data_IF_292426900557
#
_entry.id   IF_292426900557
#
_cell.length_a   1.000
_cell.length_b   1.000
_cell.length_c   1.000
_cell.angle_alpha   90.00
_cell.angle_beta   90.00
_cell.angle_gamma   90.00
#
_symmetry.space_group_name_H-M   'P 1'
#
loop_
_entity.id
_entity.type
_entity.pdbx_description
1 polymer ?
#
# COMPACT_ATOMS: atom_id res chain seq x y z
N UNK A 1 -0.84 -35.40 -51.51
CA UNK A 1 -1.47 -35.55 -50.33
C UNK A 1 -0.86 -34.09 -50.07
N UNK A 2 -1.73 -32.67 -49.95
CA UNK A 2 -0.84 -31.78 -49.72
C UNK A 2 -1.05 -31.38 -47.94
N UNK A 3 0.05 -31.16 -47.58
CA UNK A 3 0.67 -30.64 -45.68
C UNK A 3 -0.60 -28.89 -46.03
N UNK A 4 -1.67 -28.80 -44.88
CA UNK A 4 -1.80 -27.64 -45.16
C UNK A 4 -0.96 -27.10 -43.48
N UNK A 5 -0.04 -25.99 -44.50
CA UNK A 5 0.53 -24.65 -43.75
C UNK A 5 -0.83 -24.48 -42.34
N UNK A 6 -0.31 -24.80 -40.92
CA UNK A 6 -1.30 -24.19 -40.31
C UNK A 6 -0.56 -22.87 -39.32
N UNK A 7 -0.37 -21.25 -39.41
CA UNK A 7 -0.12 -20.76 -39.19
C UNK A 7 -0.40 -20.43 -37.81
N UNK A 8 1.19 -20.33 -36.95
CA UNK A 8 1.08 -20.28 -35.49
C UNK A 8 0.29 -19.33 -35.10
N UNK A 9 -0.88 -19.88 -34.49
CA UNK A 9 -2.01 -18.70 -33.97
C UNK A 9 -1.33 -17.97 -32.98
N UNK A 10 -1.29 -16.78 -33.10
CA UNK A 10 -0.66 -15.68 -32.00
C UNK A 10 -1.36 -16.13 -30.85
N UNK A 11 -0.13 -15.80 -29.34
CA UNK A 11 -0.36 -15.84 -27.90
C UNK A 11 -1.55 -15.52 -27.62
N UNK A 12 -2.73 -15.92 -27.34
CA UNK A 12 -4.33 -15.58 -26.66
C UNK A 12 -3.77 -15.16 -25.52
N UNK A 13 -4.40 -13.66 -25.29
CA UNK A 13 -4.14 -12.99 -23.73
C UNK A 13 -5.59 -12.78 -23.53
N UNK A 14 -5.64 -13.44 -21.97
CA UNK A 14 -6.72 -13.14 -20.97
C UNK A 14 -6.41 -11.49 -20.55
N UNK A 15 -7.04 -10.15 -20.36
CA UNK A 15 -6.90 -9.15 -19.78
C UNK A 15 -8.13 -8.90 -18.66
N UNK A 16 -7.57 -8.62 -17.97
CA UNK A 16 -8.38 -8.01 -17.04
C UNK A 16 -8.42 -6.62 -16.05
N UNK A 17 -8.76 -5.68 -16.10
CA UNK A 17 -8.51 -4.74 -15.64
C UNK A 17 -9.05 -4.73 -14.11
N UNK A 18 -7.94 -4.36 -12.79
CA UNK A 18 -8.65 -4.66 -11.64
C UNK A 18 -8.53 -3.33 -11.29
N UNK A 19 -9.84 -3.11 -10.68
CA UNK A 19 -10.27 -1.19 -10.30
C UNK A 19 -10.00 -1.40 -8.77
N UNK A 20 -9.80 -0.20 -8.60
CA UNK A 20 -9.12 0.48 -7.11
C UNK A 20 -10.43 0.09 -5.81
N UNK A 21 -10.25 0.04 -5.31
CA UNK A 21 -11.12 -0.50 -3.95
C UNK A 21 -12.61 0.29 -3.74
N UNK A 22 -13.53 -0.10 -3.82
CA UNK A 22 -14.89 0.77 -3.35
C UNK A 22 -14.58 0.93 -1.38
N UNK A 23 -15.47 2.19 -1.34
CA UNK A 23 -15.98 2.44 0.31
C UNK A 23 -15.98 0.98 0.96
N UNK A 24 -16.77 0.13 0.70
CA UNK A 24 -16.87 -1.18 1.56
C UNK A 24 -15.80 -1.75 1.58
N UNK A 25 -14.53 -2.17 0.19
CA UNK A 25 -13.62 -3.36 0.40
C UNK A 25 -12.53 -2.30 0.72
N UNK A 26 -12.14 -1.04 0.77
CA UNK A 26 -11.78 -0.49 2.10
C UNK A 26 -11.98 -0.66 3.65
N UNK A 27 -12.78 -0.32 3.69
CA UNK A 27 -13.77 -0.52 5.50
C UNK A 27 -13.03 -1.74 5.60
N UNK A 28 -14.04 -2.82 4.77
CA UNK A 28 -13.93 -4.78 5.14
C UNK A 28 -12.31 -4.61 5.23
N UNK A 29 -11.33 -4.46 4.22
CA UNK A 29 -9.79 -4.32 4.31
C UNK A 29 -9.27 -3.90 5.89
N UNK A 30 -9.60 -3.03 6.10
CA UNK A 30 -8.86 -1.46 6.98
C UNK A 30 -9.10 -2.71 8.50
N UNK A 31 -10.25 -2.96 8.79
CA UNK A 31 -11.01 -3.70 9.74
C UNK A 31 -10.50 -5.06 9.66
N UNK A 32 -10.32 -5.82 8.74
CA UNK A 32 -9.94 -7.24 9.23
C UNK A 32 -8.14 -7.09 8.97
N UNK A 33 -7.71 -6.40 8.35
CA UNK A 33 -6.12 -6.50 9.00
C UNK A 33 -5.46 -5.79 9.91
N UNK A 34 -6.04 -4.68 10.57
CA UNK A 34 -6.41 -4.08 11.73
C UNK A 34 -6.03 -5.11 13.02
N UNK A 35 -7.24 -6.18 13.01
CA UNK A 35 -7.82 -6.94 13.55
C UNK A 35 -6.65 -8.40 13.64
N UNK A 36 -5.93 -8.32 12.29
CA UNK A 36 -5.20 -9.29 12.29
C UNK A 36 -3.76 -9.29 13.06
N UNK A 37 -3.25 -7.68 13.10
CA UNK A 37 -2.67 -6.88 13.48
C UNK A 37 -2.37 -7.00 14.95
N UNK A 38 -3.70 -7.66 15.49
CA UNK A 38 -3.74 -7.37 17.12
C UNK A 38 -4.36 -6.16 17.09
N UNK A 39 -4.72 -4.91 16.41
CA UNK A 39 -5.52 -3.91 16.82
C UNK A 39 -6.90 -4.04 16.96
N UNK A 40 -7.27 -3.09 18.39
CA UNK A 40 -8.47 -2.92 18.84
C UNK A 40 -9.11 -1.33 18.44
N UNK A 41 -9.72 -1.35 17.00
CA UNK A 41 -9.76 0.09 16.33
C UNK A 41 -11.50 0.26 16.75
N UNK A 42 -11.75 1.05 17.82
CA UNK A 42 -12.92 1.35 17.53
C UNK A 42 -13.82 2.30 16.40
N UNK A 43 -15.41 1.49 16.55
CA UNK A 43 -15.86 2.06 14.53
C UNK A 43 -15.78 3.31 14.62
N UNK A 44 -15.12 4.20 15.97
CA UNK A 44 -14.56 6.03 15.06
C UNK A 44 -13.55 6.38 14.70
N UNK A 45 -12.35 5.05 15.16
CA UNK A 45 -11.49 5.50 14.45
C UNK A 45 -11.31 4.54 13.24
N UNK A 46 -11.81 3.44 12.91
CA UNK A 46 -12.18 2.74 11.65
C UNK A 46 -13.02 3.59 10.45
N UNK A 47 -13.53 4.04 11.09
CA UNK A 47 -14.59 5.21 10.54
C UNK A 47 -13.13 6.64 10.05
N UNK A 48 -12.59 7.02 10.76
CA UNK A 48 -11.93 8.34 10.45
C UNK A 48 -10.74 7.63 9.32
N UNK A 49 -9.89 6.38 9.91
CA UNK A 49 -8.86 6.19 8.93
C UNK A 49 -9.63 5.86 7.46
N UNK A 50 -11.06 5.20 7.32
CA UNK A 50 -11.55 4.85 6.02
C UNK A 50 -12.14 5.87 5.40
N UNK A 51 -12.36 7.28 5.90
CA UNK A 51 -12.24 8.34 5.04
C UNK A 51 -11.59 9.18 4.86
N UNK A 52 -10.17 8.99 5.03
CA UNK A 52 -8.73 9.15 4.24
C UNK A 52 -8.10 8.17 3.57
N UNK A 53 -8.68 7.26 3.00
CA UNK A 53 -8.13 5.84 2.23
C UNK A 53 -8.71 5.92 0.71
N UNK A 54 -7.45 6.23 -0.37
CA UNK A 54 -8.67 6.31 -1.50
C UNK A 54 -8.78 4.85 -1.87
N UNK A 55 -8.75 4.49 -3.18
CA UNK A 55 -8.87 3.49 -3.94
C UNK A 55 -7.58 2.40 -3.48
N UNK A 56 -6.87 2.89 -3.33
CA UNK A 56 -4.77 1.91 -3.23
C UNK A 56 -5.29 1.24 -1.84
N UNK A 57 -5.15 -0.54 -2.06
CA UNK A 57 -4.93 -1.17 -1.31
C UNK A 57 -4.13 -0.92 0.12
N UNK A 58 -2.54 -1.08 -0.77
CA UNK A 58 -1.98 -0.50 0.04
C UNK A 58 -1.43 0.39 1.09
N UNK A 59 -2.53 1.49 0.90
CA UNK A 59 -2.23 2.53 1.82
C UNK A 59 -3.44 2.00 3.40
N UNK A 60 -4.08 1.24 3.12
CA UNK A 60 -4.93 0.25 3.84
C UNK A 60 -3.65 0.06 4.93
N UNK A 61 -2.86 -0.67 4.07
CA UNK A 61 -1.52 -1.57 4.69
C UNK A 61 -0.57 -0.65 5.75
N UNK A 62 -0.38 0.43 4.82
CA UNK A 62 0.44 1.68 5.22
C UNK A 62 -0.46 1.88 6.37
N UNK A 63 -1.32 1.92 6.93
CA UNK A 63 -2.15 3.32 8.03
C UNK A 63 -1.87 1.90 8.90
N UNK A 64 -3.01 0.82 8.53
CA UNK A 64 -2.53 -0.38 10.04
C UNK A 64 -1.41 -0.12 10.53
N UNK A 65 -0.15 -0.42 9.54
CA UNK A 65 1.38 -1.01 9.90
C UNK A 65 1.74 0.33 10.73
N UNK A 66 1.22 1.41 10.06
CA UNK A 66 1.85 2.77 11.16
C UNK A 66 1.28 2.65 12.69
N UNK A 67 -0.37 2.25 12.70
CA UNK A 67 -0.83 2.56 13.84
C UNK A 67 0.00 1.41 14.94
N UNK A 68 0.37 0.15 13.92
CA UNK A 68 1.19 -0.73 14.79
C UNK A 68 2.04 -0.40 15.66
N UNK A 69 3.14 0.22 14.77
CA UNK A 69 4.29 0.37 15.17
C UNK A 69 4.33 2.17 15.67
N UNK A 70 3.58 2.83 15.81
CA UNK A 70 3.63 4.45 16.34
C UNK A 70 2.46 4.51 17.27
N UNK A 71 1.64 4.00 16.93
CA UNK A 71 0.35 4.16 17.90
C UNK A 71 -0.61 4.97 17.36
N UNK A 72 -1.85 4.84 17.74
CA UNK A 72 -3.14 5.63 17.25
C UNK A 72 -3.37 6.82 17.28
N UNK A 73 -2.70 7.38 18.13
CA UNK A 73 -2.53 9.00 18.55
C UNK A 73 -1.46 9.84 17.64
N UNK A 74 -0.13 8.57 17.73
CA UNK A 74 0.78 9.45 16.44
C UNK A 74 0.20 9.56 14.97
N UNK A 75 -0.33 8.34 14.68
CA UNK A 75 -0.80 8.31 13.00
C UNK A 75 -1.88 9.05 13.06
N UNK A 76 -2.99 9.59 13.95
CA UNK A 76 -3.64 10.57 13.76
C UNK A 76 -3.60 11.97 13.61
N UNK A 77 -2.40 12.33 14.15
CA UNK A 77 -1.48 13.94 14.34
C UNK A 77 -0.92 13.44 12.70
N UNK A 78 -0.81 12.43 12.14
CA UNK A 78 0.61 12.70 10.58
C UNK A 78 -0.41 12.00 9.73
N UNK A 79 -2.17 12.36 9.62
CA UNK A 79 -3.20 11.26 8.92
C UNK A 79 -2.63 11.65 7.30
N UNK A 80 -2.41 12.77 6.95
CA UNK A 80 -1.81 13.68 5.89
C UNK A 80 -0.93 12.54 4.73
N UNK A 81 -0.10 11.78 6.25
CA UNK A 81 0.86 11.14 5.28
C UNK A 81 0.13 9.79 4.88
N UNK A 82 -0.94 9.19 5.13
CA UNK A 82 -1.66 8.26 5.12
C UNK A 82 -2.27 8.27 3.45
N UNK A 83 -2.50 9.57 3.27
CA UNK A 83 -2.96 10.28 1.86
C UNK A 83 -2.07 10.32 0.91
N UNK A 84 -0.92 11.18 1.35
CA UNK A 84 0.40 10.86 0.48
C UNK A 84 0.70 9.80 0.13
N UNK A 85 1.09 8.93 0.79
CA UNK A 85 1.36 7.40 0.32
C UNK A 85 1.25 7.34 -1.09
N UNK A 86 -0.66 7.00 -1.52
CA UNK A 86 -0.75 6.67 -2.63
C UNK A 86 0.25 7.45 -3.84
N UNK A 87 0.14 9.08 -3.32
CA UNK A 87 0.84 9.64 -4.90
C UNK A 87 2.28 9.89 -4.67
N UNK A 88 3.09 9.77 -3.43
CA UNK A 88 4.70 9.08 -3.60
C UNK A 88 4.94 8.79 -2.10
N UNK A 89 4.56 7.31 -2.54
CA UNK A 89 5.48 6.41 -1.51
C UNK A 89 6.93 6.09 -1.30
N UNK A 90 8.13 7.19 -2.09
CA UNK A 90 8.84 7.30 -1.86
C UNK A 90 9.00 8.13 -0.74
N UNK A 91 8.58 9.41 -1.08
CA UNK A 91 8.76 10.63 -0.08
C UNK A 91 8.43 10.20 1.20
N UNK A 92 7.10 9.60 1.32
CA UNK A 92 6.39 9.20 2.43
C UNK A 92 7.16 8.59 3.40
N UNK A 93 7.80 7.25 3.07
CA UNK A 93 9.05 6.03 3.62
C UNK A 93 10.07 6.88 4.46
N UNK A 94 10.88 8.03 2.76
CA UNK A 94 12.00 8.67 4.02
C UNK A 94 11.80 9.25 4.24
N UNK A 95 10.62 10.24 4.79
CA UNK A 95 10.21 11.51 5.82
C UNK A 95 9.71 10.52 6.97
N UNK A 96 9.25 9.32 7.28
CA UNK A 96 8.94 8.83 8.09
C UNK A 96 10.20 8.35 9.03
N UNK A 97 11.63 8.10 8.19
CA UNK A 97 12.55 8.17 8.44
C UNK A 97 13.95 9.49 8.87
N UNK A 98 12.92 10.40 9.45
CA UNK A 98 13.72 12.03 8.88
C UNK A 98 14.89 12.16 10.56
N UNK A 99 14.00 11.59 11.24
CA UNK A 99 14.36 11.56 12.97
C UNK A 99 15.61 10.55 13.03
N UNK A 100 15.97 9.10 11.97
CA UNK A 100 16.71 8.51 12.51
C UNK A 100 17.61 8.04 11.63
N UNK A 101 18.70 9.05 11.31
CA UNK A 101 19.66 9.27 10.52
C UNK A 101 20.86 7.70 10.33
N UNK A 102 20.58 6.89 10.72
CA UNK A 102 21.00 5.28 10.22
C UNK A 102 20.36 4.62 9.67
N UNK A 103 18.84 4.91 9.48
CA UNK A 103 18.06 4.36 8.66
C UNK A 103 18.05 4.89 7.28
N UNK A 104 17.99 6.36 7.45
CA UNK A 104 18.32 7.04 6.18
C UNK A 104 19.41 6.44 5.77
N UNK A 105 20.71 6.50 6.12
CA UNK A 105 21.96 6.50 5.58
C UNK A 105 21.95 4.82 5.15
N UNK A 106 21.15 3.82 5.39
CA UNK A 106 21.32 2.63 4.77
C UNK A 106 20.25 2.79 3.85
N UNK A 107 19.11 3.20 3.66
CA UNK A 107 17.96 3.29 2.42
C UNK A 107 19.12 3.93 1.63
N UNK A 108 19.81 5.11 1.73
CA UNK A 108 20.68 6.02 0.50
C UNK A 108 21.63 4.69 0.01
N UNK A 109 22.26 3.65 1.09
CA UNK A 109 22.90 2.93 0.75
C UNK A 109 22.50 1.59 -0.39
N UNK A 110 21.28 1.28 0.14
CA UNK A 110 20.65 0.52 -0.45
C UNK A 110 20.22 0.84 -1.94
N UNK A 111 19.46 2.00 -2.52
CA UNK A 111 19.47 2.66 -3.49
C UNK A 111 20.56 2.86 -4.66
N UNK A 112 21.93 2.65 -4.29
CA UNK A 112 22.83 2.70 -4.91
C UNK A 112 23.30 1.15 -5.58
N UNK A 113 22.05 0.28 -5.20
CA UNK A 113 22.44 -0.83 -6.13
C UNK A 113 21.59 -0.91 -6.73
N UNK A 114 21.76 -0.90 -8.30
CA UNK A 114 20.48 -0.76 -9.10
C UNK A 114 19.78 -2.40 -9.86
N UNK A 115 20.51 -3.40 -8.60
CA UNK A 115 20.00 -4.84 -9.19
C UNK A 115 18.70 -4.71 -8.22
N UNK A 116 18.17 -4.40 -7.59
CA UNK A 116 16.72 -4.57 -6.82
C UNK A 116 15.82 -3.44 -6.87
N UNK A 117 15.95 -2.67 -8.14
CA UNK A 117 15.21 -2.19 -8.89
C UNK A 117 13.98 -3.10 -10.06
#
# INVERSE_FOLDING_TARGET
MWLRYQPDLPPQYYFEEIPELNVQERKGLLKRYATYKGLDLSSEDLRFFSDLLSGYPEQVLFAVDSISDLGLYAVRKDSHLIREYADDKAKVIVESFSNDQKKLEFLYFLSKFEFIS
#
